data_IF_254414248160
#
_entry.id   IF_254414248160
#
_cell.length_a   1.000
_cell.length_b   1.000
_cell.length_c   1.000
_cell.angle_alpha   90.00
_cell.angle_beta   90.00
_cell.angle_gamma   90.00
#
_symmetry.space_group_name_H-M   'P 1'
#
loop_
_entity.id
_entity.type
_entity.pdbx_description
1 polymer ?
#
# COMPACT_ATOMS: atom_id res chain seq x y z
N UNK A 1 -0.87 -28.02 -32.02
CA UNK A 1 -0.16 -27.81 -30.79
C UNK A 1 -1.15 -28.07 -29.66
N UNK A 2 -0.81 -29.23 -28.42
CA UNK A 2 -1.26 -28.59 -27.30
C UNK A 2 -0.55 -27.05 -26.54
N UNK A 3 -1.76 -26.12 -26.34
CA UNK A 3 -1.66 -25.16 -25.64
C UNK A 3 -0.78 -25.58 -24.07
N UNK A 4 0.21 -24.88 -24.05
CA UNK A 4 1.30 -25.29 -22.79
C UNK A 4 0.89 -24.56 -21.64
N UNK A 5 0.44 -25.10 -20.07
CA UNK A 5 -0.49 -24.57 -19.18
C UNK A 5 0.36 -24.19 -18.59
N UNK A 6 0.03 -23.35 -16.82
CA UNK A 6 0.67 -22.77 -16.26
C UNK A 6 -0.64 -22.38 -14.99
N UNK A 7 0.28 -23.25 -13.39
CA UNK A 7 -0.09 -22.84 -12.68
C UNK A 7 -0.99 -21.63 -12.65
N UNK A 8 -1.91 -21.45 -11.66
CA UNK A 8 -2.35 -19.89 -10.91
C UNK A 8 -3.41 -20.03 -9.57
N UNK A 9 -3.71 -18.87 -9.19
CA UNK A 9 -4.26 -19.04 -8.16
C UNK A 9 -5.35 -17.75 -9.00
N UNK A 10 -6.82 -17.89 -8.52
CA UNK A 10 -8.07 -16.78 -8.52
C UNK A 10 -9.46 -17.06 -8.37
N UNK A 11 -10.09 -15.78 -8.44
CA UNK A 11 -11.18 -16.37 -7.58
C UNK A 11 -12.49 -15.79 -8.30
N UNK A 12 -13.70 -16.70 -7.99
CA UNK A 12 -14.76 -16.60 -9.44
C UNK A 12 -15.81 -15.48 -8.77
N UNK A 13 -15.62 -14.88 -7.57
CA UNK A 13 -16.78 -14.02 -7.24
C UNK A 13 -16.24 -13.25 -5.95
N UNK A 14 -17.00 -12.12 -5.28
CA UNK A 14 -16.39 -11.23 -4.72
C UNK A 14 -17.06 -11.98 -3.15
N UNK A 15 -15.90 -11.16 -2.25
CA UNK A 15 -16.34 -11.89 -0.24
C UNK A 15 -16.02 -13.26 0.07
N UNK A 16 -15.27 -13.74 -1.25
CA UNK A 16 -14.64 -15.00 -0.16
C UNK A 16 -13.58 -15.50 0.60
N UNK A 17 -12.86 -14.21 0.41
CA UNK A 17 -11.74 -14.62 1.43
C UNK A 17 -10.51 -15.56 0.89
N UNK A 18 -9.95 -15.87 1.82
CA UNK A 18 -8.52 -16.63 1.27
C UNK A 18 -9.01 -17.93 0.81
N UNK A 19 -10.13 -18.75 1.25
CA UNK A 19 -11.34 -19.87 1.37
C UNK A 19 -11.60 -19.74 -0.39
N UNK A 20 -12.06 -18.52 -0.61
CA UNK A 20 -12.21 -18.38 -2.35
C UNK A 20 -11.34 -18.48 -3.16
N UNK A 21 -10.33 -18.49 -2.44
CA UNK A 21 -9.04 -18.94 -4.04
C UNK A 21 -9.16 -20.64 -4.35
N UNK A 22 -8.62 -20.25 -5.60
CA UNK A 22 -8.72 -21.42 -6.31
C UNK A 22 -7.45 -21.90 -7.26
N UNK A 23 -6.84 -22.77 -6.56
CA UNK A 23 -5.38 -23.06 -7.60
C UNK A 23 -5.98 -23.80 -8.83
N UNK A 24 -5.55 -23.16 -10.08
CA UNK A 24 -5.89 -23.87 -11.19
C UNK A 24 -5.01 -23.97 -12.19
N UNK A 25 -5.15 -25.09 -13.51
CA UNK A 25 -4.11 -24.80 -15.24
C UNK A 25 -5.15 -24.06 -15.64
N UNK A 26 -4.47 -22.87 -16.39
CA UNK A 26 -4.38 -21.87 -17.51
C UNK A 26 -3.60 -22.16 -18.46
N UNK A 27 -4.15 -22.14 -19.84
CA UNK A 27 -3.41 -21.67 -20.65
C UNK A 27 -2.13 -20.38 -20.37
N UNK A 28 -0.73 -20.79 -20.70
CA UNK A 28 0.06 -19.68 -20.74
C UNK A 28 -0.21 -18.29 -21.26
N UNK A 29 -0.53 -17.11 -21.43
CA UNK A 29 -0.62 -16.46 -22.33
C UNK A 29 0.31 -15.81 -23.06
N UNK A 30 -0.65 -15.56 -24.40
CA UNK A 30 0.74 -14.80 -25.57
C UNK A 30 0.47 -12.98 -25.78
N UNK A 31 1.90 -12.68 -25.18
CA UNK A 31 2.08 -11.01 -25.30
C UNK A 31 1.73 -10.70 -26.28
N UNK A 32 1.35 -9.16 -26.47
CA UNK A 32 1.20 -8.79 -27.99
C UNK A 32 1.69 -7.99 -28.13
N UNK A 33 2.06 -6.97 -28.73
CA UNK A 33 2.86 -5.84 -29.86
C UNK A 33 4.03 -4.95 -28.89
N UNK A 34 2.72 -5.08 -27.56
CA UNK A 34 4.01 -3.87 -26.53
C UNK A 34 3.84 -4.89 -25.27
N UNK A 35 3.90 -5.71 -25.34
CA UNK A 35 3.67 -6.51 -24.11
C UNK A 35 5.06 -7.82 -23.87
N UNK A 36 5.70 -7.75 -22.55
CA UNK A 36 6.33 -8.90 -22.56
C UNK A 36 5.69 -9.94 -21.36
N UNK A 37 6.53 -11.42 -21.65
CA UNK A 37 5.76 -12.81 -21.38
C UNK A 37 6.97 -13.26 -20.39
N UNK A 38 6.47 -12.82 -18.64
CA UNK A 38 7.22 -13.04 -17.95
C UNK A 38 7.46 -14.41 -16.87
N UNK A 39 8.02 -15.16 -16.78
CA UNK A 39 8.50 -16.15 -15.99
C UNK A 39 8.25 -15.77 -14.47
N UNK A 40 7.38 -15.80 -13.54
CA UNK A 40 7.73 -14.84 -12.49
C UNK A 40 8.32 -15.60 -11.07
N UNK A 41 9.51 -15.07 -10.74
CA UNK A 41 10.08 -15.86 -9.62
C UNK A 41 9.69 -15.79 -8.28
N UNK A 42 8.73 -14.31 -8.13
CA UNK A 42 8.01 -14.03 -7.14
C UNK A 42 7.40 -12.90 -7.47
N UNK A 43 5.89 -12.69 -6.24
CA UNK A 43 5.36 -11.43 -6.83
C UNK A 43 4.81 -11.35 -4.98
N UNK A 44 4.50 -10.12 -4.64
CA UNK A 44 4.29 -9.72 -3.70
C UNK A 44 2.69 -9.05 -3.78
N UNK A 45 1.77 -9.65 -2.34
CA UNK A 45 0.46 -9.14 -2.21
C UNK A 45 0.12 -7.98 -1.08
N UNK A 46 -0.98 -7.22 -1.54
CA UNK A 46 -0.97 -5.91 -0.48
C UNK A 46 -2.45 -5.37 -0.08
N UNK A 47 -3.03 -4.30 0.29
CA UNK A 47 -4.42 -4.66 0.98
C UNK A 47 -5.65 -4.01 -0.42
N UNK A 48 -4.91 -3.71 -1.90
CA UNK A 48 -6.38 -2.85 -2.75
C UNK A 48 -6.75 -4.25 -2.98
N UNK A 49 -5.76 -5.57 -3.36
CA UNK A 49 -6.19 -6.83 -3.70
C UNK A 49 -7.68 -7.58 -3.22
N UNK A 50 -7.51 -7.65 -1.63
CA UNK A 50 -8.03 -8.43 -1.17
C UNK A 50 -9.20 -7.57 -1.19
N UNK A 51 -9.51 -5.85 -0.97
CA UNK A 51 -10.54 -5.09 -0.99
C UNK A 51 -11.15 -4.97 -2.21
N UNK A 52 -10.32 -5.19 -3.57
CA UNK A 52 -10.84 -5.55 -4.82
C UNK A 52 -12.27 -6.74 -4.67
N UNK A 53 -11.52 -7.94 -4.08
CA UNK A 53 -12.33 -9.11 -3.63
C UNK A 53 -13.19 -8.85 -2.81
N UNK A 54 -13.22 -8.18 -1.70
CA UNK A 54 -14.17 -7.84 -0.70
C UNK A 54 -15.51 -7.19 -1.24
N UNK A 55 -15.30 -6.83 -3.10
CA UNK A 55 -15.76 -5.73 -3.17
C UNK A 55 -16.01 -4.37 -3.25
N UNK A 56 -15.26 -3.84 -2.63
CA UNK A 56 -15.45 -2.71 -1.57
C UNK A 56 -15.37 -1.27 -3.01
N UNK A 57 -14.29 -1.81 -4.06
CA UNK A 57 -14.32 -0.67 -4.76
C UNK A 57 -15.26 -1.32 -6.12
N UNK A 58 -16.11 -1.80 -5.94
CA UNK A 58 -17.51 -2.26 -6.94
C UNK A 58 -17.88 -0.99 -7.90
N UNK A 59 -18.42 -0.27 -6.90
CA UNK A 59 -19.49 1.06 -8.16
C UNK A 59 -18.22 1.82 -8.46
N UNK A 60 -17.05 2.03 -8.32
CA UNK A 60 -16.00 3.06 -9.00
C UNK A 60 -15.36 2.56 -9.94
N UNK A 61 -15.00 1.34 -9.50
CA UNK A 61 -13.80 -0.01 -10.75
C UNK A 61 -14.86 -1.23 -10.53
N UNK A 62 -15.49 -1.24 -11.67
CA UNK A 62 -16.23 -2.29 -11.92
C UNK A 62 -14.86 -3.71 -12.66
N UNK A 63 -14.13 -4.51 -11.85
CA UNK A 63 -13.41 -5.09 -13.12
C UNK A 63 -13.82 -6.41 -13.33
N UNK A 64 -13.40 -6.55 -14.70
CA UNK A 64 -13.44 -8.03 -15.16
C UNK A 64 -12.35 -9.01 -14.95
N UNK A 65 -12.89 -10.17 -14.14
CA UNK A 65 -12.31 -11.09 -13.57
C UNK A 65 -10.73 -11.53 -14.48
N UNK A 66 -9.77 -12.37 -14.41
CA UNK A 66 -8.78 -12.06 -13.08
C UNK A 66 -7.76 -10.71 -13.28
N UNK A 67 -7.56 -10.66 -11.59
CA UNK A 67 -6.84 -9.58 -11.06
C UNK A 67 -5.76 -10.37 -10.10
N UNK A 68 -4.10 -9.40 -10.22
CA UNK A 68 -3.00 -9.36 -9.83
C UNK A 68 -2.61 -8.10 -8.43
N UNK A 69 -2.20 -7.87 -7.68
CA UNK A 69 -2.24 -6.86 -6.77
C UNK A 69 -0.81 -6.62 -6.32
N UNK A 70 -0.72 -4.98 -5.69
CA UNK A 70 0.74 -4.15 -5.59
C UNK A 70 0.35 -3.59 -4.23
N UNK A 71 1.48 -3.04 -3.49
CA UNK A 71 1.29 -2.01 -2.23
C UNK A 71 2.48 -1.59 -1.55
N UNK A 72 2.46 -0.27 -0.47
CA UNK A 72 3.02 0.85 -0.14
C UNK A 72 4.10 2.06 1.01
N UNK A 73 3.42 1.18 1.89
CA UNK A 73 3.85 1.97 3.24
C UNK A 73 5.29 2.06 3.85
N UNK A 74 6.47 1.02 3.76
CA UNK A 74 7.32 0.73 4.29
C UNK A 74 8.55 1.82 3.25
N UNK A 75 8.08 1.68 1.97
CA UNK A 75 9.13 2.46 1.32
C UNK A 75 9.02 4.16 1.89
N UNK A 76 7.72 4.48 1.80
CA UNK A 76 7.89 5.86 2.42
C UNK A 76 8.55 6.40 3.36
N UNK A 77 8.70 5.69 4.49
CA UNK A 77 9.66 6.15 5.71
C UNK A 77 11.12 6.55 5.11
N UNK A 78 11.53 5.57 3.95
CA UNK A 78 13.00 5.51 3.86
C UNK A 78 12.74 6.54 2.91
N UNK A 79 12.18 6.80 1.64
CA UNK A 79 12.37 7.96 1.20
C UNK A 79 12.20 9.19 1.10
N UNK A 80 11.27 9.39 2.21
CA UNK A 80 11.19 10.52 3.34
C UNK A 80 12.71 11.02 3.96
N UNK A 81 13.29 10.12 4.42
CA UNK A 81 14.77 10.49 5.37
C UNK A 81 15.95 10.71 3.61
N UNK A 82 15.93 9.91 2.93
CA UNK A 82 16.80 10.24 1.54
C UNK A 82 16.30 11.49 1.26
N UNK A 83 14.58 11.85 1.53
CA UNK A 83 14.73 13.82 0.65
C UNK A 83 15.13 14.85 2.45
N UNK A 84 15.78 14.24 3.28
CA UNK A 84 16.54 14.94 4.39
C UNK A 84 15.34 15.53 5.56
N UNK A 85 14.18 14.44 5.46
CA UNK A 85 12.89 15.42 6.26
C UNK A 85 13.30 14.50 7.57
N UNK A 86 11.98 15.32 8.69
CA UNK A 86 12.01 14.38 9.96
C UNK A 86 10.74 14.02 9.82
N UNK A 87 10.82 12.59 9.79
CA UNK A 87 9.67 11.67 9.46
C UNK A 87 8.69 10.88 10.97
N UNK A 88 7.49 11.31 11.55
CA UNK A 88 7.30 10.67 12.26
C UNK A 88 6.19 9.56 11.61
N UNK A 89 6.03 8.51 11.95
CA UNK A 89 5.69 7.31 11.89
C UNK A 89 4.29 6.52 12.66
N UNK A 90 3.38 6.30 12.61
CA UNK A 90 2.40 5.32 13.47
C UNK A 90 2.94 4.16 12.90
N UNK A 91 2.66 3.15 13.99
CA UNK A 91 2.38 1.51 13.47
C UNK A 91 2.26 0.80 14.96
N UNK A 92 2.21 -0.59 14.96
CA UNK A 92 1.85 -1.44 16.10
C UNK A 92 2.85 -1.24 17.25
N UNK A 93 2.62 -1.46 18.49
CA UNK A 93 3.72 -1.42 19.29
C UNK A 93 4.75 -2.58 18.54
N UNK A 94 4.40 -3.49 18.30
CA UNK A 94 5.67 -4.66 17.83
C UNK A 94 6.48 -4.33 16.85
N UNK A 95 6.11 -3.46 16.10
CA UNK A 95 7.01 -2.84 14.72
C UNK A 95 7.74 -1.40 15.14
N UNK A 96 7.87 -0.84 16.26
CA UNK A 96 8.18 0.20 16.67
C UNK A 96 9.79 0.42 16.42
N UNK A 97 10.40 -0.56 16.75
CA UNK A 97 11.68 -1.12 16.69
C UNK A 97 12.45 -1.21 15.09
N UNK A 98 11.56 -1.78 14.27
CA UNK A 98 11.48 -1.86 12.68
C UNK A 98 11.38 -0.29 12.29
N UNK A 99 10.63 0.34 12.67
CA UNK A 99 10.16 1.60 11.61
C UNK A 99 11.44 2.27 12.07
N UNK A 100 12.10 2.57 13.60
CA UNK A 100 12.83 3.37 13.85
C UNK A 100 14.48 3.06 13.25
N UNK A 101 14.47 1.65 12.68
CA UNK A 101 15.28 1.17 11.92
C UNK A 101 15.07 1.48 10.59
N UNK A 102 14.38 1.81 10.42
CA UNK A 102 14.28 2.22 8.79
C UNK A 102 14.50 3.87 8.35
N UNK A 103 14.41 4.33 9.41
CA UNK A 103 15.31 5.81 9.38
C UNK A 103 13.84 6.62 9.71
N UNK A 104 12.64 6.65 10.57
CA UNK A 104 11.82 7.39 11.27
C UNK A 104 12.41 7.90 12.69
N UNK A 105 12.26 9.21 13.00
CA UNK A 105 12.75 10.26 13.83
C UNK A 105 11.74 10.00 15.10
N UNK A 106 10.67 9.88 14.78
CA UNK A 106 9.54 9.49 16.38
C UNK A 106 8.94 8.33 15.56
N UNK A 107 8.55 7.85 16.48
CA UNK A 107 7.42 6.13 16.32
C UNK A 107 6.27 6.34 17.52
N UNK A 108 5.26 6.58 16.92
CA UNK A 108 4.03 6.36 17.65
C UNK A 108 2.91 4.75 17.60
N UNK A 109 3.07 4.17 18.67
CA UNK A 109 1.69 3.13 18.37
C UNK A 109 0.08 3.73 18.32
N UNK A 110 -0.21 3.21 17.56
CA UNK A 110 -1.24 4.22 17.06
C UNK A 110 -2.54 3.21 18.09
N UNK A 111 -2.27 2.49 19.06
CA UNK A 111 -3.05 2.35 20.12
C UNK A 111 -3.29 2.88 21.18
N UNK A 112 -1.97 4.04 21.40
CA UNK A 112 -2.21 5.00 22.43
C UNK A 112 -2.75 6.12 22.48
N UNK A 113 -3.36 6.97 23.52
CA UNK A 113 -3.70 8.39 23.16
C UNK A 113 -3.27 8.96 21.82
N UNK A 114 -1.88 9.31 22.31
CA UNK A 114 -0.86 10.04 21.36
C UNK A 114 -1.00 9.53 19.94
N UNK A 115 -0.79 8.45 19.71
CA UNK A 115 -0.55 7.52 18.31
C UNK A 115 -2.07 7.92 17.22
N UNK A 116 -3.18 7.85 18.53
CA UNK A 116 -4.97 7.91 17.54
C UNK A 116 -4.81 9.18 17.57
N UNK A 117 -4.37 10.12 18.17
CA UNK A 117 -4.60 11.62 17.99
C UNK A 117 -3.51 11.94 16.91
N UNK A 118 -2.29 11.16 16.45
CA UNK A 118 -1.62 11.64 15.71
C UNK A 118 -0.64 12.73 16.25
N UNK A 119 -0.34 12.66 17.52
CA UNK A 119 0.60 14.16 18.28
C UNK A 119 2.07 13.32 18.00
N UNK A 120 2.82 14.68 17.37
CA UNK A 120 4.37 14.60 17.64
C UNK A 120 4.17 14.38 19.20
N UNK A 121 5.61 13.31 19.72
CA UNK A 121 6.31 13.50 20.80
C UNK A 121 6.80 15.07 21.06
N UNK A 122 7.57 15.91 20.29
CA UNK A 122 8.02 17.00 20.25
C UNK A 122 7.34 18.19 19.56
N UNK A 123 6.01 17.80 19.37
CA UNK A 123 4.77 18.81 19.01
C UNK A 123 5.05 19.52 17.95
N UNK A 124 5.18 18.63 17.01
CA UNK A 124 6.25 19.26 15.74
C UNK A 124 4.45 19.54 14.74
N UNK A 125 4.24 19.74 13.84
CA UNK A 125 2.98 20.19 13.20
C UNK A 125 3.72 19.52 11.54
N UNK A 126 3.01 19.08 10.97
CA UNK A 126 2.93 17.91 9.57
C UNK A 126 2.85 19.17 8.57
N UNK A 127 3.79 19.32 7.38
CA UNK A 127 3.97 20.26 6.21
C UNK A 127 3.08 18.86 4.86
N UNK A 128 3.35 17.39 5.35
CA UNK A 128 2.64 16.71 4.35
C UNK A 128 2.62 15.14 5.47
N UNK A 129 1.33 14.42 5.13
CA UNK A 129 1.19 13.13 5.78
C UNK A 129 0.56 12.13 4.68
N UNK A 130 1.86 11.33 4.58
CA UNK A 130 1.72 10.07 3.77
C UNK A 130 0.49 8.96 4.00
N UNK A 131 -0.86 9.29 4.24
CA UNK A 131 -1.78 8.52 4.76
C UNK A 131 -2.31 6.82 4.39
N UNK A 132 -1.33 5.95 4.96
CA UNK A 132 -1.86 4.48 4.47
C UNK A 132 -2.79 3.64 5.17
N UNK A 133 -3.26 4.15 6.35
CA UNK A 133 -4.07 3.53 7.06
C UNK A 133 -5.54 4.28 6.29
N UNK A 134 -6.64 3.35 7.47
CA UNK A 134 -8.05 3.58 7.32
C UNK A 134 -9.08 4.22 8.22
N UNK A 135 -10.06 4.92 7.83
CA UNK A 135 -10.99 5.11 9.28
C UNK A 135 -10.41 6.69 9.95
N UNK A 136 -9.54 7.52 9.93
CA UNK A 136 -9.22 8.53 10.42
C UNK A 136 -9.66 9.38 9.77
N UNK A 137 -10.84 10.26 10.51
CA UNK A 137 -11.36 11.79 10.20
C UNK A 137 -10.16 13.03 9.80
N UNK A 138 -10.42 13.18 9.14
CA UNK A 138 -9.97 14.98 8.98
C UNK A 138 -9.79 15.74 10.08
N UNK A 139 -10.69 15.70 10.88
CA UNK A 139 -10.65 16.35 12.42
C UNK A 139 -9.15 15.88 13.01
N UNK A 140 -8.56 14.69 13.07
CA UNK A 140 -7.52 14.08 13.20
C UNK A 140 -6.32 15.22 12.69
N UNK A 141 -5.81 14.93 11.75
CA UNK A 141 -5.07 15.51 11.09
C UNK A 141 -5.03 17.05 11.26
N UNK A 142 -5.89 17.55 10.47
CA UNK A 142 -6.20 19.10 10.50
C UNK A 142 -5.49 19.83 12.12
N UNK A 143 -5.57 19.82 12.73
CA UNK A 143 -4.85 20.27 14.57
C UNK A 143 -3.54 20.16 14.01
N UNK A 144 -3.01 19.16 13.72
CA UNK A 144 -1.86 18.29 13.83
C UNK A 144 -0.67 18.98 12.05
N UNK A 145 -1.37 19.39 11.29
CA UNK A 145 -1.02 19.87 10.46
C UNK A 145 -0.33 21.44 10.33
N UNK A 146 0.25 21.58 9.74
CA UNK A 146 1.26 22.98 9.25
C UNK A 146 0.36 23.97 9.07
N UNK A 147 0.64 25.15 8.92
CA UNK A 147 -0.41 26.37 7.54
C UNK A 147 -0.83 25.67 6.38
N UNK A 148 0.51 25.31 5.62
CA UNK A 148 -0.12 24.70 4.50
C UNK A 148 -0.48 23.22 4.25
N UNK A 149 -0.40 22.29 5.93
CA UNK A 149 0.09 20.92 5.13
C UNK A 149 -0.96 20.28 4.87
N UNK A 150 -0.41 19.17 4.06
CA UNK A 150 -1.34 18.41 2.89
C UNK A 150 -1.54 17.25 3.55
N UNK A 151 -2.69 16.14 3.99
CA UNK A 151 -2.95 14.61 3.87
C UNK A 151 -2.99 14.06 2.44
N UNK A 152 -1.86 13.34 1.82
CA UNK A 152 -1.99 12.32 0.94
C UNK A 152 -2.57 11.34 1.31
N UNK A 153 -3.53 11.09 0.71
CA UNK A 153 -4.61 9.73 0.87
C UNK A 153 -4.51 8.31 -0.42
N UNK A 154 -3.21 7.85 0.63
CA UNK A 154 -3.06 6.11 -0.67
C UNK A 154 -4.22 5.43 -1.02
N UNK A 155 -5.19 5.51 0.00
CA UNK A 155 -6.25 4.64 -0.32
C UNK A 155 -8.10 5.39 -0.44
N UNK A 156 -8.11 6.47 -1.37
CA UNK A 156 -9.39 7.28 -0.73
C UNK A 156 -10.24 6.88 -0.36
N UNK A 157 -11.21 7.29 0.36
CA UNK A 157 -12.59 6.66 0.64
C UNK A 157 -13.68 7.90 0.20
N UNK A 158 -14.73 7.30 -0.13
CA UNK A 158 -15.39 8.31 -0.21
C UNK A 158 -15.73 9.71 0.65
N UNK A 159 -15.16 9.83 1.70
CA UNK A 159 -15.45 10.83 2.78
C UNK A 159 -14.27 11.68 2.22
N UNK A 160 -13.30 10.88 1.69
CA UNK A 160 -11.85 11.83 1.32
C UNK A 160 -11.92 12.75 -0.09
N UNK A 161 -12.76 11.95 -0.34
CA UNK A 161 -13.29 12.76 -1.78
C UNK A 161 -14.30 14.22 -1.84
N UNK A 162 -15.64 13.92 -0.87
CA UNK A 162 -15.91 14.88 -0.68
C UNK A 162 -15.43 16.02 0.47
N UNK A 163 -14.12 15.69 1.01
CA UNK A 163 -13.61 16.55 2.12
C UNK A 163 -12.65 17.56 1.17
N UNK A 164 -11.70 16.64 0.15
CA UNK A 164 -10.90 17.41 -1.06
C UNK A 164 -11.76 18.47 -1.56
N UNK A 165 -13.17 17.77 -2.15
CA UNK A 165 -13.61 19.02 -2.64
C UNK A 165 -14.50 20.06 -2.14
N UNK A 166 -14.36 19.43 -0.58
CA UNK A 166 -14.83 20.99 0.24
C UNK A 166 -13.77 22.06 0.58
N UNK A 167 -12.25 21.28 0.61
CA UNK A 167 -11.29 21.85 0.91
C UNK A 167 -10.64 23.09 -0.16
N UNK A 168 -11.32 22.22 -1.34
CA UNK A 168 -10.88 23.42 -2.50
C UNK A 168 -12.04 24.36 -2.65
N UNK A 169 -12.90 24.09 -2.18
CA UNK A 169 -14.08 25.14 -1.89
C UNK A 169 -14.16 26.39 -1.32
N UNK A 170 -13.80 26.35 0.00
CA UNK A 170 -13.28 26.92 0.82
C UNK A 170 -11.98 27.72 1.32
N UNK A 171 -10.93 27.30 -0.18
CA UNK A 171 -9.79 28.18 -0.30
C UNK A 171 -9.20 27.62 0.93
N UNK A 172 -9.55 26.26 1.72
CA UNK A 172 -8.47 26.72 2.85
C UNK A 172 -6.85 26.13 2.52
N UNK A 173 -6.17 26.49 3.15
CA UNK A 173 -4.47 26.48 2.86
C UNK A 173 -4.21 25.17 3.15
N UNK A 174 -4.90 24.29 4.30
CA UNK A 174 -4.80 22.85 4.78
C UNK A 174 -5.83 22.10 3.45
N UNK A 175 -4.96 20.72 2.77
CA UNK A 175 -5.58 19.84 2.05
C UNK A 175 -5.42 18.67 2.00
N UNK A 176 -6.71 18.08 1.65
CA UNK A 176 -6.71 16.50 1.58
C UNK A 176 -6.56 16.60 -0.36
N UNK A 177 -5.73 15.87 -0.26
CA UNK A 177 -5.05 15.32 -1.54
C UNK A 177 -5.29 13.73 -2.02
N UNK A 178 -6.59 13.01 -2.44
CA UNK A 178 -6.67 11.79 -2.66
C UNK A 178 -5.84 11.33 -4.11
N UNK A 179 -4.90 10.05 -3.80
CA UNK A 179 -4.19 9.61 -4.90
C UNK A 179 -5.03 8.72 -5.23
N UNK A 180 -5.90 8.82 -6.04
CA UNK A 180 -6.57 8.48 -7.34
C UNK A 180 -6.04 7.74 -8.42
N UNK A 181 -4.95 8.78 -8.88
CA UNK A 181 -3.83 8.01 -9.96
C UNK A 181 -2.38 8.52 -9.83
N UNK A 182 -2.12 6.94 -10.21
CA UNK A 182 0.12 7.25 -9.72
C UNK A 182 0.28 7.39 -11.31
N UNK A 183 0.74 8.60 -11.92
CA UNK A 183 1.68 8.36 -12.72
C UNK A 183 2.96 7.52 -12.77
N UNK A 184 2.96 6.39 -12.59
CA UNK A 184 4.16 5.50 -12.50
C UNK A 184 5.43 5.48 -13.91
N UNK A 185 6.03 6.32 -13.95
CA UNK A 185 7.03 6.71 -14.70
C UNK A 185 8.20 5.52 -14.68
N UNK A 186 8.84 5.29 -15.81
CA UNK A 186 10.24 4.65 -16.41
C UNK A 186 11.19 5.20 -15.04
N UNK A 187 11.41 6.40 -15.32
CA UNK A 187 12.01 6.93 -14.70
C UNK A 187 12.64 6.63 -12.94
N UNK A 188 11.51 6.96 -13.05
CA UNK A 188 10.81 6.96 -11.11
C UNK A 188 11.36 5.17 -10.58
N UNK A 189 10.95 4.47 -11.64
CA UNK A 189 10.96 3.12 -10.98
C UNK A 189 12.81 2.50 -11.06
N UNK A 190 13.01 2.70 -12.23
CA UNK A 190 14.69 2.92 -12.57
C UNK A 190 15.74 3.07 -11.17
N UNK A 191 14.74 4.78 -10.95
CA UNK A 191 15.48 5.45 -9.56
C UNK A 191 15.82 4.57 -8.81
N UNK A 192 14.01 3.80 -8.17
CA UNK A 192 13.67 3.03 -7.22
C UNK A 192 14.81 1.84 -7.13
N UNK A 193 15.30 0.92 -8.10
CA UNK A 193 15.94 -0.30 -8.42
C UNK A 193 17.01 0.29 -8.33
N UNK A 194 17.68 1.25 -8.53
CA UNK A 194 19.17 1.87 -8.32
C UNK A 194 19.48 2.14 -6.57
N UNK A 195 18.03 2.97 -6.01
CA UNK A 195 18.15 3.18 -4.63
C UNK A 195 18.51 1.50 -3.71
N UNK A 196 17.63 0.63 -4.60
CA UNK A 196 17.96 -1.02 -3.91
C UNK A 196 19.05 -1.73 -4.17
N UNK A 197 19.31 -1.42 -5.19
CA UNK A 197 20.74 -1.68 -5.49
C UNK A 197 21.93 -1.30 -4.86
N UNK A 198 21.82 0.25 -4.56
CA UNK A 198 23.07 0.96 -3.78
C UNK A 198 22.74 0.66 -1.98
N UNK A 199 21.71 -0.44 -1.72
CA UNK A 199 21.45 -0.42 -0.49
C UNK A 199 20.56 0.63 0.19
N UNK A 200 20.45 1.89 -0.55
CA UNK A 200 20.01 2.80 0.03
C UNK A 200 18.32 2.74 0.59
N UNK A 201 17.98 1.98 -0.16
CA UNK A 201 16.25 1.74 -0.23
C UNK A 201 16.27 0.16 0.24
N UNK A 202 15.86 -0.31 1.44
CA UNK A 202 15.47 -1.43 1.98
C UNK A 202 14.40 -2.43 1.36
N UNK A 203 14.19 -3.23 1.04
CA UNK A 203 12.93 -4.08 0.88
C UNK A 203 12.74 -4.87 2.03
N UNK A 204 11.73 -4.74 2.58
CA UNK A 204 11.46 -5.59 3.95
C UNK A 204 10.61 -6.54 3.69
N UNK A 205 10.69 -8.32 3.61
CA UNK A 205 9.88 -8.97 3.12
C UNK A 205 8.99 -9.54 4.37
N UNK A 206 8.51 -9.32 4.86
CA UNK A 206 7.27 -9.98 6.00
C UNK A 206 7.66 -11.64 6.04
N UNK A 207 7.20 -12.39 5.10
CA UNK A 207 7.07 -14.03 4.73
C UNK A 207 7.19 -14.45 3.45
N UNK A 208 7.46 -15.76 3.03
CA UNK A 208 7.49 -15.84 1.74
C UNK A 208 6.65 -17.14 2.04
N UNK A 209 5.77 -17.36 1.17
CA UNK A 209 4.75 -18.34 0.84
C UNK A 209 4.89 -18.94 -0.43
N UNK A 210 5.28 -20.22 -0.95
CA UNK A 210 5.23 -21.20 -2.29
C UNK A 210 3.39 -21.05 -3.32
N UNK A 211 3.36 -20.63 -4.57
CA UNK A 211 2.37 -20.50 -4.97
C UNK A 211 1.33 -21.37 -4.46
N UNK A 212 1.85 -22.79 -4.75
CA UNK A 212 1.10 -23.67 -4.25
C UNK A 212 0.13 -23.54 -2.40
N UNK A 213 0.53 -22.84 -2.27
CA UNK A 213 -0.23 -22.25 -0.38
C UNK A 213 -0.98 -20.54 -0.47
N UNK A 214 -0.81 -20.02 -1.83
CA UNK A 214 -0.93 -18.56 -1.95
C UNK A 214 -2.21 -18.44 -0.96
N UNK A 215 -2.94 -19.28 -0.66
CA UNK A 215 -4.06 -18.98 0.25
C UNK A 215 -3.55 -18.57 2.11
N UNK A 216 -2.53 -18.92 2.34
CA UNK A 216 -1.89 -18.28 3.34
C UNK A 216 -1.29 -17.63 3.32
N UNK A 217 -0.30 -16.62 2.32
CA UNK A 217 -0.04 -15.18 2.28
C UNK A 217 -1.55 -14.53 2.24
N UNK A 218 -2.38 -14.92 1.20
CA UNK A 218 -3.65 -14.22 1.08
C UNK A 218 -4.68 -14.01 2.41
N UNK A 219 -4.17 -14.97 3.42
CA UNK A 219 -4.80 -14.63 4.74
C UNK A 219 -4.13 -13.91 5.62
N UNK A 220 -2.62 -13.67 5.30
CA UNK A 220 -1.87 -12.71 5.98
C UNK A 220 -2.31 -11.49 5.54
N UNK A 221 -2.39 -11.33 4.41
CA UNK A 221 -2.52 -9.62 3.77
C UNK A 221 -3.71 -8.90 4.14
N UNK A 222 -4.42 -10.43 4.15
CA UNK A 222 -6.11 -9.68 4.96
C UNK A 222 -5.95 -9.40 6.43
N UNK A 223 -5.07 -10.10 6.94
CA UNK A 223 -5.24 -9.70 8.70
C UNK A 223 -4.49 -8.33 8.82
N UNK A 224 -3.77 -8.01 8.04
CA UNK A 224 -3.40 -6.54 7.84
C UNK A 224 -2.38 -6.20 9.27
N UNK A 225 -1.63 -7.36 9.27
CA UNK A 225 -0.55 -7.42 10.52
C UNK A 225 0.95 -7.65 9.37
N UNK A 226 1.07 -7.81 8.33
CA UNK A 226 2.39 -7.88 7.96
C UNK A 226 3.54 -6.80 8.04
N UNK A 227 4.49 -7.53 8.57
CA UNK A 227 5.26 -6.53 8.80
C UNK A 227 6.74 -6.20 7.37
N UNK A 228 6.04 -5.19 6.33
CA UNK A 228 6.60 -5.17 5.47
C UNK A 228 6.02 -5.98 3.81
N UNK A 229 6.31 -6.61 3.01
CA UNK A 229 5.66 -7.46 2.22
C UNK A 229 5.50 -8.92 2.29
N UNK A 230 4.72 -9.17 1.97
CA UNK A 230 4.21 -10.73 1.64
C UNK A 230 4.60 -11.48 0.13
N UNK A 231 5.23 -12.52 0.16
CA UNK A 231 6.27 -12.34 -1.14
C UNK A 231 5.04 -14.30 -1.31
N UNK A 232 4.48 -14.01 -2.84
CA UNK A 232 4.37 -15.60 -3.10
C UNK A 232 5.12 -15.51 -4.07
N UNK A 233 6.16 -16.90 -3.95
CA UNK A 233 7.27 -17.41 -4.76
C UNK A 233 6.93 -19.14 -5.84
N UNK A 234 7.57 -19.08 -6.35
CA UNK A 234 6.90 -20.14 -7.34
C UNK A 234 7.60 -21.33 -7.58
#
# INVERSE_FOLDING_TARGET
>A
MARRLMHAVQHDGYGGGAAGLKHVEVPVPTPKKDEVLLKLEATSLNPIDWKIQQGVLRPFLPRRFPHIPGGVGHYAVQLAKLGNTHVTATCGARNIELVKSLGADEVLDYKTPEGAALKSPSGRKYDAVIHCATGIPWSTFEPNLSENGNVIDITPSPNAMITCALKKLTFSKKQLVPLVWANIDKESMYYLVKLVKEGKLKTIIDSKHPLSKAEDAWAKSIDGHATGKVIVEN
#
